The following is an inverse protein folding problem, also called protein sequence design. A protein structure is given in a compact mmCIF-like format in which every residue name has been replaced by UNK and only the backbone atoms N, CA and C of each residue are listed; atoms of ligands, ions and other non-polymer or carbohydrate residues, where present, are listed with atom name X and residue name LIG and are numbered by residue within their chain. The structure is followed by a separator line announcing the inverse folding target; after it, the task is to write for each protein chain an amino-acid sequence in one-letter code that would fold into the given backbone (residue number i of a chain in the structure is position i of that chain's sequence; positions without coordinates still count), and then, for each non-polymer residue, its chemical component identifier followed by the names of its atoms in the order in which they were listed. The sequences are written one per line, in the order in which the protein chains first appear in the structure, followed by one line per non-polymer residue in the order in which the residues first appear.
data_IF_876049844404
#
_entry.id   IF_876049844404
#
_cell.length_a   1.000
_cell.length_b   1.000
_cell.length_c   1.000
_cell.angle_alpha   90.00
_cell.angle_beta   90.00
_cell.angle_gamma   90.00
#
_symmetry.space_group_name_H-M   'P 1'
#
loop_
_entity.id
_entity.type
_entity.pdbx_description
1 polymer ?
2 non-polymer ?
3 non-polymer ?
4 water ?
#
# COMPACT_ATOMS: atom_id res chain seq x y z
N UNK A 52 12.95 21.58 17.59
CA UNK A 52 12.20 20.70 18.54
C UNK A 52 10.67 20.96 18.50
N UNK A 53 10.09 20.86 17.31
CA UNK A 53 8.67 21.16 17.09
C UNK A 53 8.20 20.60 15.76
N UNK A 54 7.11 19.82 15.77
CA UNK A 54 6.63 19.11 14.59
C UNK A 54 5.10 19.10 14.50
N UNK A 55 4.59 19.17 13.26
CA UNK A 55 3.15 19.09 12.98
C UNK A 55 2.85 17.82 12.18
N UNK A 56 1.95 17.00 12.70
CA UNK A 56 1.51 15.77 12.03
C UNK A 56 0.09 15.96 11.49
N UNK A 57 -0.01 16.28 10.19
CA UNK A 57 -1.30 16.42 9.52
C UNK A 57 -1.88 15.05 9.17
N UNK A 58 -2.86 14.60 9.97
CA UNK A 58 -3.52 13.31 9.77
C UNK A 58 -3.54 12.51 11.06
N UNK A 59 -4.71 12.00 11.44
CA UNK A 59 -4.91 11.26 12.69
C UNK A 59 -5.37 9.83 12.44
N UNK A 60 -4.89 9.22 11.36
CA UNK A 60 -5.41 7.94 10.87
C UNK A 60 -4.64 6.72 11.34
N UNK A 61 -4.55 5.73 10.45
CA UNK A 61 -3.93 4.42 10.73
C UNK A 61 -2.42 4.54 10.97
N UNK A 62 -1.75 5.36 10.16
CA UNK A 62 -0.29 5.46 10.15
C UNK A 62 0.26 6.34 11.29
N UNK A 63 -0.59 7.20 11.87
CA UNK A 63 -0.15 8.19 12.87
C UNK A 63 0.41 7.60 14.17
N UNK A 64 -0.17 6.50 14.66
CA UNK A 64 0.22 5.92 15.96
C UNK A 64 1.70 5.50 16.06
N UNK A 65 2.21 4.70 15.10
CA UNK A 65 3.65 4.38 15.14
C UNK A 65 4.59 5.57 14.90
N UNK A 66 4.12 6.59 14.18
CA UNK A 66 4.89 7.82 13.95
C UNK A 66 5.00 8.62 15.26
N UNK A 67 3.88 8.76 15.97
CA UNK A 67 3.87 9.44 17.27
C UNK A 67 4.67 8.69 18.34
N UNK A 68 4.65 7.36 18.28
CA UNK A 68 5.39 6.53 19.24
C UNK A 68 6.91 6.68 19.06
N UNK A 69 7.37 6.65 17.81
CA UNK A 69 8.81 6.75 17.50
C UNK A 69 9.39 8.13 17.84
N UNK A 70 8.67 9.19 17.48
CA UNK A 70 9.14 10.56 17.70
C UNK A 70 9.19 10.96 19.18
N UNK A 71 8.20 10.52 19.97
CA UNK A 71 8.16 10.81 21.41
C UNK A 71 8.83 9.70 22.24
N UNK A 72 10.14 9.54 22.03
CA UNK A 72 10.98 8.60 22.80
C UNK A 72 12.00 9.36 23.64
N UNK A 73 12.77 10.22 22.99
CA UNK A 73 13.77 11.06 23.66
C UNK A 73 13.12 12.09 24.60
N UNK A 74 12.02 12.69 24.17
CA UNK A 74 11.24 13.64 24.98
C UNK A 74 11.42 15.11 24.60
N UNK A 75 12.49 15.43 23.89
CA UNK A 75 12.78 16.82 23.50
C UNK A 75 11.79 17.46 22.52
N UNK A 76 11.30 16.67 21.57
CA UNK A 76 10.38 17.17 20.52
C UNK A 76 8.97 17.44 21.07
N UNK A 77 8.31 18.46 20.52
CA UNK A 77 6.94 18.83 20.86
C UNK A 77 6.05 18.59 19.64
N UNK A 78 5.07 17.69 19.79
CA UNK A 78 4.25 17.24 18.66
C UNK A 78 2.87 17.91 18.65
N UNK A 79 2.47 18.39 17.48
CA UNK A 79 1.13 18.96 17.25
C UNK A 79 0.43 18.10 16.20
N UNK A 80 -0.88 17.93 16.34
CA UNK A 80 -1.67 17.09 15.43
C UNK A 80 -2.86 17.90 14.88
N UNK A 81 -3.04 17.85 13.56
CA UNK A 81 -4.15 18.50 12.86
C UNK A 81 -4.95 17.50 12.06
N UNK A 82 -6.28 17.53 12.19
CA UNK A 82 -7.16 16.54 11.55
C UNK A 82 -8.61 17.00 11.45
N UNK A 83 -9.36 16.32 10.57
CA UNK A 83 -10.81 16.51 10.43
C UNK A 83 -11.58 15.76 11.51
N UNK A 84 -11.10 14.56 11.84
CA UNK A 84 -11.80 13.65 12.75
C UNK A 84 -11.62 14.09 14.20
N UNK A 85 -12.72 14.55 14.82
CA UNK A 85 -12.71 15.01 16.21
C UNK A 85 -12.59 13.86 17.21
N UNK A 86 -13.20 12.71 16.89
CA UNK A 86 -13.15 11.53 17.76
C UNK A 86 -11.76 10.86 17.78
N UNK A 87 -11.11 10.79 16.62
CA UNK A 87 -9.79 10.15 16.49
C UNK A 87 -8.70 10.89 17.28
N UNK A 88 -8.64 12.21 17.12
CA UNK A 88 -7.63 13.03 17.79
C UNK A 88 -7.77 13.08 19.33
N UNK A 89 -9.00 12.89 19.84
CA UNK A 89 -9.23 12.75 21.27
C UNK A 89 -8.69 11.41 21.81
N UNK A 90 -9.00 10.32 21.10
CA UNK A 90 -8.50 8.98 21.45
C UNK A 90 -6.99 8.87 21.26
N UNK A 91 -6.47 9.51 20.22
CA UNK A 91 -5.02 9.58 19.95
C UNK A 91 -4.29 10.43 20.98
N UNK A 92 -4.92 11.52 21.43
CA UNK A 92 -4.38 12.39 22.46
C UNK A 92 -4.28 11.78 23.84
N UNK A 93 -5.09 10.76 24.12
CA UNK A 93 -5.05 10.01 25.38
C UNK A 93 -3.76 9.20 25.52
N UNK A 94 -3.35 8.53 24.46
CA UNK A 94 -2.16 7.66 24.47
C UNK A 94 -0.84 8.44 24.48
N UNK A 95 -0.73 9.41 23.58
CA UNK A 95 0.51 10.18 23.38
C UNK A 95 0.30 11.66 23.74
N UNK A 96 1.33 12.28 24.29
CA UNK A 96 1.29 13.71 24.65
C UNK A 96 1.41 14.58 23.40
N UNK A 97 0.30 15.22 23.02
CA UNK A 97 0.25 16.05 21.80
C UNK A 97 -0.58 17.31 22.03
N UNK A 98 -0.41 18.28 21.12
CA UNK A 98 -1.25 19.47 21.06
C UNK A 98 -2.35 19.25 20.01
N UNK A 99 -3.61 19.04 20.43
CA UNK A 99 -4.68 18.79 19.47
C UNK A 99 -5.15 20.07 18.75
N UNK A 100 -5.36 19.97 17.44
CA UNK A 100 -5.92 21.05 16.62
C UNK A 100 -6.93 20.45 15.64
N UNK A 101 -8.01 21.18 15.38
CA UNK A 101 -9.08 20.75 14.46
C UNK A 101 -9.14 21.72 13.28
N UNK A 102 -8.93 21.20 12.07
CA UNK A 102 -8.98 22.03 10.85
C UNK A 102 -9.13 21.23 9.55
N UNK A 103 -9.79 21.86 8.57
CA UNK A 103 -9.86 21.35 7.20
C UNK A 103 -8.73 22.02 6.40
N UNK A 104 -8.20 21.32 5.41
CA UNK A 104 -7.01 21.77 4.68
C UNK A 104 -7.38 22.78 3.58
N UNK A 105 -8.26 22.36 2.66
CA UNK A 105 -8.61 23.20 1.50
C UNK A 105 -9.53 24.38 1.83
N UNK A 106 -10.22 24.34 2.98
CA UNK A 106 -11.09 25.44 3.42
C UNK A 106 -10.37 26.45 4.33
N UNK A 107 -9.55 25.96 5.26
CA UNK A 107 -8.87 26.81 6.24
C UNK A 107 -7.36 26.94 5.95
N UNK A 108 -7.04 27.44 4.75
CA UNK A 108 -5.64 27.68 4.36
C UNK A 108 -4.98 28.86 5.08
N UNK A 109 -5.79 29.75 5.67
CA UNK A 109 -5.26 30.90 6.41
C UNK A 109 -4.51 30.48 7.67
N UNK A 110 -5.18 29.68 8.52
CA UNK A 110 -4.57 29.23 9.78
C UNK A 110 -3.44 28.21 9.59
N UNK A 111 -3.46 27.47 8.47
CA UNK A 111 -2.39 26.54 8.11
C UNK A 111 -1.06 27.26 7.90
N UNK A 112 -1.12 28.39 7.20
CA UNK A 112 0.06 29.25 6.98
C UNK A 112 0.70 29.75 8.26
N UNK A 113 -0.13 30.14 9.23
CA UNK A 113 0.35 30.59 10.54
C UNK A 113 0.85 29.43 11.41
N UNK A 114 0.18 28.27 11.33
CA UNK A 114 0.54 27.09 12.12
C UNK A 114 1.84 26.44 11.64
N UNK A 115 2.01 26.32 10.32
CA UNK A 115 3.23 25.76 9.72
C UNK A 115 4.48 26.60 10.05
N UNK A 116 4.33 27.92 10.07
CA UNK A 116 5.43 28.84 10.38
C UNK A 116 6.06 28.66 11.78
N UNK A 117 5.26 28.16 12.73
CA UNK A 117 5.74 27.88 14.09
C UNK A 117 6.66 26.66 14.19
N UNK A 118 6.55 25.72 13.23
CA UNK A 118 7.21 24.41 13.31
C UNK A 118 8.56 24.35 12.62
N UNK A 119 9.34 23.33 12.98
CA UNK A 119 10.61 23.00 12.32
C UNK A 119 10.41 22.05 11.13
N UNK A 120 9.41 21.17 11.23
CA UNK A 120 9.11 20.18 10.18
C UNK A 120 7.61 19.84 10.18
N UNK A 121 7.10 19.43 9.01
CA UNK A 121 5.68 19.09 8.83
C UNK A 121 5.53 17.71 8.18
N UNK A 122 4.93 16.76 8.91
CA UNK A 122 4.67 15.40 8.41
C UNK A 122 3.24 15.32 7.89
N UNK A 123 3.08 14.98 6.61
CA UNK A 123 1.77 14.87 5.96
C UNK A 123 1.34 13.41 5.82
N UNK A 124 0.32 13.02 6.59
CA UNK A 124 -0.28 11.68 6.50
C UNK A 124 -1.70 11.75 5.93
N UNK A 125 -1.90 12.64 4.95
CA UNK A 125 -3.20 12.89 4.33
C UNK A 125 -3.27 12.17 2.99
N UNK A 126 -4.46 12.11 2.36
CA UNK A 126 -4.56 11.61 0.99
C UNK A 126 -3.67 12.38 0.02
N UNK A 127 -3.08 11.68 -0.95
CA UNK A 127 -2.02 12.25 -1.80
C UNK A 127 -2.46 13.40 -2.73
N UNK A 128 -3.77 13.54 -2.97
CA UNK A 128 -4.32 14.68 -3.71
C UNK A 128 -4.12 16.04 -3.00
N UNK A 129 -4.02 16.03 -1.68
CA UNK A 129 -3.89 17.26 -0.87
C UNK A 129 -2.46 17.73 -0.57
N UNK A 130 -1.44 17.08 -1.14
CA UNK A 130 -0.03 17.46 -0.87
C UNK A 130 0.42 18.81 -1.43
N UNK A 131 -0.07 19.21 -2.63
CA UNK A 131 0.26 20.54 -3.16
C UNK A 131 -0.16 21.72 -2.24
N UNK A 132 -1.26 21.55 -1.51
CA UNK A 132 -1.72 22.54 -0.53
C UNK A 132 -0.76 22.65 0.66
N UNK A 133 -0.28 21.50 1.13
CA UNK A 133 0.67 21.45 2.26
C UNK A 133 2.07 21.88 1.80
N UNK A 134 2.45 21.51 0.58
CA UNK A 134 3.73 21.90 -0.01
C UNK A 134 3.83 23.41 -0.26
N UNK A 135 2.74 24.01 -0.73
CA UNK A 135 2.67 25.46 -0.97
C UNK A 135 2.88 26.27 0.31
N UNK A 136 2.26 25.83 1.40
CA UNK A 136 2.44 26.45 2.72
C UNK A 136 3.86 26.30 3.26
N UNK A 137 4.51 25.18 2.96
CA UNK A 137 5.88 24.90 3.39
C UNK A 137 6.93 25.79 2.70
N UNK A 138 6.80 25.97 1.38
CA UNK A 138 7.72 26.82 0.62
C UNK A 138 7.60 28.32 0.97
N UNK A 139 6.41 28.75 1.36
CA UNK A 139 6.16 30.15 1.74
C UNK A 139 6.85 30.51 3.06
N UNK A 140 6.65 29.66 4.07
CA UNK A 140 7.22 29.87 5.40
C UNK A 140 8.66 29.34 5.59
N UNK A 141 9.20 28.64 4.58
CA UNK A 141 10.55 28.08 4.62
C UNK A 141 10.70 27.00 5.71
N UNK A 142 9.92 25.93 5.55
CA UNK A 142 9.89 24.80 6.49
C UNK A 142 10.01 23.47 5.73
N UNK A 143 10.72 22.51 6.31
CA UNK A 143 10.90 21.18 5.71
C UNK A 143 9.64 20.33 5.81
N UNK A 144 9.56 19.32 4.94
CA UNK A 144 8.40 18.43 4.86
C UNK A 144 8.82 16.98 4.59
N UNK A 145 8.04 16.03 5.08
CA UNK A 145 8.16 14.62 4.72
C UNK A 145 6.79 14.01 4.47
N UNK A 146 6.71 13.08 3.52
CA UNK A 146 5.47 12.47 3.08
C UNK A 146 5.59 10.95 3.08
N UNK A 147 4.48 10.26 3.33
CA UNK A 147 4.43 8.80 3.33
C UNK A 147 3.61 8.29 2.14
N UNK A 148 3.84 8.87 0.97
CA UNK A 148 3.05 8.57 -0.24
C UNK A 148 3.71 9.08 -1.52
N UNK A 149 3.03 8.91 -2.65
CA UNK A 149 3.57 9.21 -3.98
C UNK A 149 3.94 10.68 -4.17
N UNK A 150 4.98 10.93 -4.97
CA UNK A 150 5.31 12.27 -5.47
C UNK A 150 4.58 12.38 -6.81
N UNK A 151 3.42 13.04 -6.77
CA UNK A 151 2.54 13.14 -7.94
C UNK A 151 3.07 14.12 -9.00
N UNK A 152 2.54 14.08 -10.23
CA UNK A 152 2.84 15.09 -11.26
C UNK A 152 2.57 16.53 -10.81
N UNK A 153 1.51 16.74 -10.03
CA UNK A 153 1.18 18.05 -9.45
C UNK A 153 2.25 18.54 -8.47
N UNK A 154 2.75 17.65 -7.62
CA UNK A 154 3.81 17.96 -6.67
C UNK A 154 5.18 18.15 -7.34
N UNK A 155 5.39 17.49 -8.48
CA UNK A 155 6.63 17.61 -9.26
C UNK A 155 6.83 19.01 -9.88
N UNK A 156 5.73 19.70 -10.19
CA UNK A 156 5.79 21.06 -10.76
C UNK A 156 6.39 22.11 -9.81
N UNK A 157 6.25 21.89 -8.50
CA UNK A 157 6.79 22.80 -7.47
C UNK A 157 8.32 22.72 -7.31
N UNK A 158 8.96 21.69 -7.86
CA UNK A 158 10.41 21.45 -7.70
C UNK A 158 11.30 22.69 -7.88
N UNK A 159 10.97 23.53 -8.85
CA UNK A 159 11.68 24.80 -9.06
C UNK A 159 11.52 25.74 -7.87
N UNK A 160 10.28 25.88 -7.38
CA UNK A 160 9.98 26.71 -6.21
C UNK A 160 10.56 26.17 -4.91
N UNK A 161 10.64 24.85 -4.79
CA UNK A 161 11.18 24.18 -3.59
C UNK A 161 12.71 24.36 -3.49
N UNK A 162 13.40 24.29 -4.64
CA UNK A 162 14.85 24.55 -4.69
C UNK A 162 15.22 26.00 -4.38
N UNK A 163 14.41 26.94 -4.90
CA UNK A 163 14.62 28.38 -4.65
C UNK A 163 14.39 28.76 -3.18
N UNK A 164 13.41 28.13 -2.54
CA UNK A 164 13.12 28.34 -1.11
C UNK A 164 14.23 27.81 -0.19
N UNK A 165 14.96 26.79 -0.65
CA UNK A 165 16.09 26.23 0.09
C UNK A 165 15.68 25.31 1.22
N UNK A 166 14.77 24.39 0.93
CA UNK A 166 14.25 23.44 1.91
C UNK A 166 14.23 22.02 1.35
N UNK A 167 14.01 21.05 2.24
CA UNK A 167 13.97 19.63 1.90
C UNK A 167 12.54 19.10 1.96
N UNK A 168 12.11 18.42 0.90
CA UNK A 168 10.81 17.72 0.86
C UNK A 168 11.07 16.27 0.41
N UNK A 169 10.95 15.32 1.34
CA UNK A 169 11.20 13.90 1.08
C UNK A 169 9.86 13.16 0.90
N UNK A 170 9.61 12.68 -0.33
CA UNK A 170 8.42 11.90 -0.65
C UNK A 170 8.72 10.42 -0.86
N UNK A 171 7.66 9.66 -1.12
CA UNK A 171 7.74 8.22 -1.42
C UNK A 171 8.46 7.40 -0.34
N UNK A 172 7.96 7.53 0.89
CA UNK A 172 8.43 6.74 2.03
C UNK A 172 7.30 5.81 2.48
N UNK A 173 7.68 4.72 3.13
CA UNK A 173 6.73 3.71 3.61
C UNK A 173 7.12 2.32 3.11
N UNK A 174 6.12 1.52 2.75
CA UNK A 174 6.36 0.15 2.26
C UNK A 174 6.50 0.17 0.74
N UNK A 175 5.46 0.62 0.06
CA UNK A 175 5.39 0.64 -1.40
C UNK A 175 4.50 1.82 -1.86
N UNK A 176 5.08 2.94 -2.28
CA UNK A 176 6.52 3.17 -2.40
C UNK A 176 7.22 3.40 -1.05
N UNK A 177 8.52 3.06 -1.00
CA UNK A 177 9.35 3.29 0.18
C UNK A 177 10.47 2.29 0.35
N UNK A 178 10.20 1.20 1.06
CA UNK A 178 11.19 0.14 1.27
C UNK A 178 11.62 -0.54 -0.03
N UNK A 179 10.71 -0.67 -0.98
CA UNK A 179 11.03 -1.19 -2.32
C UNK A 179 12.09 -0.35 -3.06
N UNK A 180 12.06 0.97 -2.88
CA UNK A 180 13.08 1.85 -3.44
C UNK A 180 14.43 1.64 -2.73
N UNK A 181 14.37 1.52 -1.41
CA UNK A 181 15.59 1.41 -0.59
C UNK A 181 16.33 0.09 -0.81
N UNK A 182 15.60 -1.02 -0.78
CA UNK A 182 16.17 -2.36 -1.04
C UNK A 182 16.73 -2.52 -2.46
N UNK A 183 16.08 -1.87 -3.43
CA UNK A 183 16.53 -1.91 -4.83
C UNK A 183 17.85 -1.16 -5.01
N UNK A 184 17.90 0.08 -4.53
CA UNK A 184 19.09 0.91 -4.69
C UNK A 184 20.28 0.48 -3.82
N UNK A 185 20.03 -0.28 -2.74
CA UNK A 185 21.13 -0.85 -1.95
C UNK A 185 21.92 -1.86 -2.78
N UNK A 186 21.21 -2.78 -3.43
CA UNK A 186 21.83 -3.82 -4.26
C UNK A 186 22.41 -3.26 -5.57
N UNK A 187 21.70 -2.30 -6.19
CA UNK A 187 22.13 -1.70 -7.45
C UNK A 187 23.42 -0.89 -7.27
N UNK A 188 23.51 -0.12 -6.17
CA UNK A 188 24.75 0.62 -5.85
C UNK A 188 25.93 -0.30 -5.51
N UNK A 189 25.66 -1.41 -4.81
CA UNK A 189 26.69 -2.44 -4.55
C UNK A 189 27.23 -3.08 -5.83
N UNK A 190 26.38 -3.24 -6.84
CA UNK A 190 26.79 -3.77 -8.15
C UNK A 190 27.66 -2.78 -8.92
N UNK A 191 27.27 -1.51 -8.92
CA UNK A 191 28.03 -0.45 -9.58
C UNK A 191 29.36 -0.10 -8.89
N UNK A 192 29.47 -0.40 -7.59
CA UNK A 192 30.75 -0.31 -6.86
C UNK A 192 31.85 -1.20 -7.46
N UNK A 193 31.45 -2.34 -8.05
CA UNK A 193 32.40 -3.27 -8.70
C UNK A 193 32.22 -3.33 -10.23
N UNK A 194 31.77 -2.23 -10.83
CA UNK A 194 31.62 -2.11 -12.28
C UNK A 194 30.60 -3.02 -12.96
N UNK A 195 29.64 -3.55 -12.19
CA UNK A 195 28.64 -4.49 -12.72
C UNK A 195 27.34 -3.77 -13.10
N UNK A 196 26.60 -4.36 -14.05
CA UNK A 196 25.33 -3.82 -14.55
C UNK A 196 24.16 -4.78 -14.26
N UNK A 197 22.95 -4.22 -14.24
CA UNK A 197 21.73 -4.97 -13.92
C UNK A 197 21.06 -5.46 -15.21
N UNK A 198 20.87 -6.77 -15.31
CA UNK A 198 20.17 -7.40 -16.45
C UNK A 198 18.71 -7.70 -16.17
N UNK A 199 18.39 -8.07 -14.91
CA UNK A 199 17.01 -8.34 -14.51
C UNK A 199 16.70 -7.84 -13.11
N UNK A 200 15.43 -7.53 -12.87
CA UNK A 200 14.93 -7.11 -11.56
C UNK A 200 13.47 -7.54 -11.41
N UNK A 201 13.23 -8.49 -10.51
CA UNK A 201 11.88 -9.03 -10.26
C UNK A 201 11.59 -8.82 -8.77
N UNK A 202 10.44 -8.21 -8.46
CA UNK A 202 10.07 -7.83 -7.09
C UNK A 202 8.60 -8.09 -6.79
N UNK A 203 8.32 -9.10 -5.95
CA UNK A 203 6.96 -9.40 -5.49
C UNK A 203 6.81 -8.98 -4.03
N UNK A 204 5.61 -8.52 -3.68
CA UNK A 204 5.35 -7.91 -2.35
C UNK A 204 3.90 -8.02 -1.96
N UNK A 205 3.58 -7.77 -0.69
CA UNK A 205 2.28 -8.34 -0.26
C UNK A 205 2.16 -8.27 1.25
N UNK A 206 1.03 -7.71 1.69
CA UNK A 206 0.62 -7.71 3.11
C UNK A 206 -0.62 -8.58 3.22
N UNK A 207 -0.68 -9.43 4.23
CA UNK A 207 -1.75 -10.44 4.33
C UNK A 207 -1.84 -10.97 5.75
N UNK A 208 -2.88 -11.76 6.04
CA UNK A 208 -2.96 -12.34 7.41
C UNK A 208 -1.83 -13.32 7.69
N UNK A 209 -1.51 -13.49 8.97
CA UNK A 209 -0.65 -14.59 9.40
C UNK A 209 -1.39 -15.91 9.08
N UNK A 210 -0.66 -16.97 8.65
CA UNK A 210 -1.27 -18.22 8.18
C UNK A 210 -2.44 -18.76 9.00
N UNK A 211 -2.37 -18.64 10.32
CA UNK A 211 -3.44 -19.10 11.22
C UNK A 211 -4.80 -18.39 11.09
N UNK A 212 -4.82 -17.19 10.49
CA UNK A 212 -6.06 -16.44 10.24
C UNK A 212 -6.46 -16.42 8.75
N UNK A 213 -6.04 -17.42 7.99
CA UNK A 213 -6.32 -17.49 6.54
C UNK A 213 -7.53 -18.37 6.14
N UNK A 214 -8.28 -18.88 7.13
CA UNK A 214 -9.42 -19.75 6.85
C UNK A 214 -10.72 -18.96 6.62
N UNK A 215 -10.81 -18.37 5.43
CA UNK A 215 -12.04 -17.73 4.95
C UNK A 215 -12.02 -17.74 3.41
N UNK A 216 -13.17 -17.54 2.74
CA UNK A 216 -13.24 -17.67 1.27
C UNK A 216 -12.17 -16.90 0.46
N UNK A 217 -11.84 -15.68 0.89
CA UNK A 217 -10.81 -14.88 0.22
C UNK A 217 -9.37 -15.13 0.73
N UNK A 218 -9.23 -15.81 1.88
CA UNK A 218 -7.96 -15.96 2.59
C UNK A 218 -7.32 -14.58 2.84
N UNK A 219 -8.12 -13.65 3.34
CA UNK A 219 -7.69 -12.26 3.49
C UNK A 219 -8.48 -11.51 4.58
N UNK A 220 -7.84 -10.50 5.16
CA UNK A 220 -8.47 -9.57 6.08
C UNK A 220 -8.02 -8.15 5.75
N UNK A 221 -8.98 -7.23 5.65
CA UNK A 221 -8.71 -5.87 5.16
C UNK A 221 -8.25 -4.92 6.27
N UNK A 222 -7.08 -4.30 6.05
CA UNK A 222 -6.53 -3.30 6.97
C UNK A 222 -7.21 -1.94 6.82
N UNK A 223 -7.59 -1.59 5.59
CA UNK A 223 -8.28 -0.34 5.27
C UNK A 223 -9.38 -0.61 4.22
N UNK A 224 -9.82 0.42 3.47
CA UNK A 224 -10.94 0.27 2.53
C UNK A 224 -10.59 -0.62 1.32
N UNK A 225 -11.45 -1.63 1.01
CA UNK A 225 -11.23 -2.50 -0.16
C UNK A 225 -11.42 -1.87 -1.56
N UNK A 226 -11.86 -0.61 -1.65
CA UNK A 226 -12.18 0.01 -2.95
C UNK A 226 -10.97 0.03 -3.89
N UNK A 227 -9.79 0.35 -3.35
CA UNK A 227 -8.55 0.39 -4.12
C UNK A 227 -8.13 -0.95 -4.70
N UNK A 228 -8.10 -1.98 -3.87
CA UNK A 228 -7.67 -3.33 -4.29
C UNK A 228 -8.65 -4.01 -5.27
N UNK A 229 -9.95 -3.82 -5.05
CA UNK A 229 -10.99 -4.37 -5.94
C UNK A 229 -10.94 -3.77 -7.34
N UNK A 230 -10.67 -2.48 -7.43
CA UNK A 230 -10.61 -1.78 -8.72
C UNK A 230 -9.33 -2.09 -9.52
N UNK A 231 -8.26 -2.53 -8.83
CA UNK A 231 -7.03 -2.97 -9.50
C UNK A 231 -7.21 -4.18 -10.41
N UNK A 232 -8.16 -5.05 -10.07
CA UNK A 232 -8.48 -6.23 -10.90
C UNK A 232 -9.00 -5.82 -12.28
N UNK A 233 -9.72 -4.71 -12.35
CA UNK A 233 -10.26 -4.21 -13.63
C UNK A 233 -9.20 -3.50 -14.50
N UNK A 234 -8.13 -3.01 -13.86
CA UNK A 234 -7.04 -2.30 -14.56
C UNK A 234 -6.01 -3.24 -15.22
N UNK A 235 -5.22 -2.67 -16.11
CA UNK A 235 -4.20 -3.41 -16.87
C UNK A 235 -2.87 -3.51 -16.09
N UNK A 236 -2.01 -4.40 -16.58
CA UNK A 236 -0.64 -4.57 -16.07
C UNK A 236 0.35 -4.58 -17.24
N UNK A 237 1.47 -3.88 -17.07
CA UNK A 237 2.49 -3.73 -18.11
C UNK A 237 3.88 -3.96 -17.53
N UNK A 238 4.71 -4.74 -18.23
CA UNK A 238 6.08 -5.00 -17.79
C UNK A 238 7.00 -5.48 -18.94
N UNK A 239 8.30 -5.51 -18.66
CA UNK A 239 9.33 -5.92 -19.63
C UNK A 239 9.85 -7.32 -19.29
N UNK A 240 10.02 -8.17 -20.29
CA UNK A 240 10.46 -9.55 -20.11
C UNK A 240 11.24 -10.07 -21.32
N UNK A 241 12.55 -10.26 -21.14
CA UNK A 241 13.47 -10.74 -22.18
C UNK A 241 13.47 -9.85 -23.44
N UNK A 242 13.45 -8.54 -23.23
CA UNK A 242 13.46 -7.56 -24.32
C UNK A 242 12.10 -7.04 -24.77
N UNK A 243 11.09 -7.90 -24.76
CA UNK A 243 9.75 -7.57 -25.26
C UNK A 243 8.84 -6.99 -24.18
N UNK A 244 8.04 -5.99 -24.54
CA UNK A 244 7.05 -5.39 -23.63
C UNK A 244 5.80 -6.28 -23.63
N UNK A 245 5.36 -6.68 -22.44
CA UNK A 245 4.18 -7.52 -22.27
C UNK A 245 3.04 -6.67 -21.69
N UNK A 246 1.86 -6.78 -22.30
CA UNK A 246 0.63 -6.16 -21.80
C UNK A 246 -0.33 -7.24 -21.33
N UNK A 247 -0.94 -7.04 -20.15
CA UNK A 247 -1.90 -7.98 -19.59
C UNK A 247 -3.26 -7.29 -19.50
N UNK A 248 -4.30 -7.99 -19.97
CA UNK A 248 -5.66 -7.45 -19.99
C UNK A 248 -6.31 -7.61 -18.63
N UNK A 249 -6.86 -6.51 -18.10
CA UNK A 249 -7.61 -6.53 -16.85
C UNK A 249 -9.02 -7.08 -16.98
N UNK A 250 -9.73 -7.12 -15.86
CA UNK A 250 -11.14 -7.54 -15.83
C UNK A 250 -11.31 -9.03 -15.69
N UNK A 251 -12.28 -9.58 -16.45
CA UNK A 251 -12.63 -11.01 -16.40
C UNK A 251 -11.47 -11.95 -16.77
N UNK A 252 -10.61 -11.53 -17.70
CA UNK A 252 -9.49 -12.35 -18.19
C UNK A 252 -8.18 -12.21 -17.39
N UNK A 253 -8.16 -11.36 -16.36
CA UNK A 253 -6.95 -11.12 -15.55
C UNK A 253 -6.54 -12.34 -14.71
N UNK A 254 -7.48 -13.23 -14.40
CA UNK A 254 -7.19 -14.49 -13.70
C UNK A 254 -6.18 -15.39 -14.43
N UNK A 255 -6.11 -15.29 -15.76
CA UNK A 255 -5.16 -16.06 -16.57
C UNK A 255 -3.69 -15.73 -16.28
N UNK A 256 -3.41 -14.51 -15.81
CA UNK A 256 -2.04 -14.07 -15.48
C UNK A 256 -1.56 -14.47 -14.08
N UNK A 257 -2.43 -15.13 -13.28
CA UNK A 257 -2.07 -15.55 -11.92
C UNK A 257 -1.21 -16.81 -11.98
N UNK A 258 -0.10 -16.80 -11.26
CA UNK A 258 0.86 -17.92 -11.22
C UNK A 258 1.20 -18.33 -9.79
N UNK A 259 1.63 -19.58 -9.64
CA UNK A 259 2.03 -20.12 -8.34
C UNK A 259 3.40 -19.57 -7.93
N UNK A 260 3.56 -19.28 -6.64
CA UNK A 260 4.79 -18.73 -6.09
C UNK A 260 5.31 -19.66 -5.00
N UNK A 261 6.42 -20.36 -5.29
CA UNK A 261 6.87 -21.50 -4.47
C UNK A 261 8.27 -21.32 -3.85
N UNK A 262 8.66 -20.07 -3.55
CA UNK A 262 9.95 -19.81 -2.89
C UNK A 262 9.96 -20.19 -1.40
N UNK A 263 8.78 -20.27 -0.77
CA UNK A 263 8.62 -20.87 0.55
C UNK A 263 7.67 -22.06 0.43
N UNK A 264 8.21 -23.31 0.44
CA UNK A 264 7.37 -24.52 0.34
C UNK A 264 6.26 -24.64 1.39
N UNK A 265 6.52 -24.16 2.61
CA UNK A 265 5.51 -24.15 3.68
C UNK A 265 4.37 -23.17 3.49
N UNK A 266 4.58 -22.13 2.68
CA UNK A 266 3.59 -21.06 2.47
C UNK A 266 2.91 -21.20 1.10
N UNK A 267 1.59 -21.29 1.09
CA UNK A 267 0.81 -21.53 -0.12
C UNK A 267 0.40 -20.22 -0.82
N UNK A 268 1.31 -19.68 -1.64
CA UNK A 268 1.16 -18.34 -2.24
C UNK A 268 0.83 -18.36 -3.75
N UNK A 269 0.16 -17.29 -4.21
CA UNK A 269 -0.02 -16.99 -5.63
C UNK A 269 0.48 -15.57 -5.91
N UNK A 270 0.71 -15.26 -7.18
CA UNK A 270 1.24 -13.95 -7.60
C UNK A 270 0.73 -13.48 -8.95
N UNK A 271 0.75 -12.16 -9.14
CA UNK A 271 0.34 -11.52 -10.40
C UNK A 271 0.98 -10.13 -10.54
N UNK A 272 1.13 -9.62 -11.79
CA UNK A 272 1.87 -8.37 -11.99
C UNK A 272 1.12 -7.10 -11.56
N UNK A 273 1.88 -6.06 -11.20
CA UNK A 273 1.34 -4.74 -10.82
C UNK A 273 1.03 -3.88 -12.04
N UNK A 274 0.45 -2.70 -11.80
CA UNK A 274 0.04 -1.74 -12.84
C UNK A 274 1.12 -1.49 -13.91
N UNK A 275 2.26 -0.96 -13.50
CA UNK A 275 3.33 -0.63 -14.44
C UNK A 275 4.72 -0.85 -13.83
N UNK A 276 5.54 -1.64 -14.54
CA UNK A 276 6.93 -1.89 -14.18
C UNK A 276 7.96 -1.18 -15.08
N UNK A 277 7.51 -0.70 -16.26
CA UNK A 277 8.41 -0.09 -17.24
C UNK A 277 8.95 1.28 -16.84
N UNK A 278 8.23 1.99 -15.96
CA UNK A 278 8.68 3.29 -15.45
C UNK A 278 9.90 3.23 -14.51
N UNK A 279 10.18 2.05 -13.95
CA UNK A 279 11.26 1.86 -12.96
C UNK A 279 12.68 1.78 -13.57
N UNK A 280 12.78 1.67 -14.89
CA UNK A 280 14.07 1.76 -15.59
C UNK A 280 14.71 3.14 -15.41
N UNK A 281 13.89 4.18 -15.56
CA UNK A 281 14.34 5.57 -15.42
C UNK A 281 14.55 5.98 -13.96
N UNK A 282 13.74 5.42 -13.06
CA UNK A 282 13.80 5.77 -11.63
C UNK A 282 15.08 5.25 -10.98
N UNK A 283 15.36 3.96 -11.16
CA UNK A 283 16.56 3.31 -10.62
C UNK A 283 17.81 3.46 -11.50
N UNK A 284 17.62 3.83 -12.78
CA UNK A 284 18.73 3.98 -13.71
C UNK A 284 19.26 2.63 -14.17
N UNK A 285 18.36 1.80 -14.69
CA UNK A 285 18.69 0.44 -15.16
C UNK A 285 18.02 0.16 -16.50
N UNK A 286 18.23 1.06 -17.46
CA UNK A 286 17.69 0.92 -18.82
C UNK A 286 18.37 -0.20 -19.64
N UNK A 287 19.56 -0.61 -19.21
CA UNK A 287 20.24 -1.77 -19.81
C UNK A 287 19.57 -3.12 -19.52
N UNK A 288 18.73 -3.17 -18.48
CA UNK A 288 18.04 -4.41 -18.09
C UNK A 288 17.04 -4.88 -19.14
N UNK A 289 17.02 -6.20 -19.37
CA UNK A 289 16.08 -6.84 -20.30
C UNK A 289 14.78 -7.32 -19.63
N UNK A 290 14.75 -7.33 -18.30
CA UNK A 290 13.57 -7.75 -17.54
C UNK A 290 13.30 -6.79 -16.38
N UNK A 291 12.07 -6.28 -16.30
CA UNK A 291 11.61 -5.40 -15.22
C UNK A 291 10.17 -5.76 -14.87
N UNK A 292 9.97 -6.37 -13.70
CA UNK A 292 8.66 -6.88 -13.28
C UNK A 292 8.45 -6.63 -11.79
N UNK A 293 7.28 -6.08 -11.45
CA UNK A 293 6.85 -5.95 -10.06
C UNK A 293 5.47 -6.57 -9.90
N UNK A 294 5.30 -7.40 -8.87
CA UNK A 294 4.07 -8.16 -8.66
C UNK A 294 3.56 -8.04 -7.23
N UNK A 295 2.41 -8.69 -6.98
CA UNK A 295 1.76 -8.70 -5.67
C UNK A 295 1.59 -10.16 -5.21
N UNK A 296 1.66 -10.40 -3.89
CA UNK A 296 1.51 -11.74 -3.32
C UNK A 296 0.20 -11.88 -2.54
N UNK A 297 -0.47 -13.01 -2.73
CA UNK A 297 -1.67 -13.38 -1.97
C UNK A 297 -1.65 -14.89 -1.71
N UNK A 298 -2.50 -15.36 -0.79
CA UNK A 298 -2.70 -16.79 -0.61
C UNK A 298 -3.54 -17.35 -1.77
N UNK A 299 -3.34 -18.62 -2.09
CA UNK A 299 -4.02 -19.25 -3.24
C UNK A 299 -5.54 -19.27 -3.07
N UNK A 300 -6.25 -18.92 -4.13
CA UNK A 300 -7.72 -18.82 -4.12
C UNK A 300 -8.29 -17.40 -4.07
N UNK A 301 -7.45 -16.42 -3.75
CA UNK A 301 -7.88 -15.01 -3.61
C UNK A 301 -8.46 -14.45 -4.91
N UNK A 302 -7.68 -14.52 -5.99
CA UNK A 302 -8.08 -13.96 -7.28
C UNK A 302 -9.23 -14.70 -7.97
N UNK A 303 -9.36 -16.01 -7.70
CA UNK A 303 -10.50 -16.78 -8.19
C UNK A 303 -11.83 -16.35 -7.52
N UNK A 304 -11.75 -15.94 -6.25
CA UNK A 304 -12.90 -15.43 -5.53
C UNK A 304 -13.32 -14.04 -6.04
N UNK A 305 -12.33 -13.17 -6.27
CA UNK A 305 -12.58 -11.85 -6.88
C UNK A 305 -13.07 -11.96 -8.33
N UNK A 306 -12.61 -12.98 -9.06
CA UNK A 306 -13.13 -13.30 -10.39
C UNK A 306 -14.62 -13.65 -10.36
N UNK A 307 -15.06 -14.31 -9.29
CA UNK A 307 -16.48 -14.59 -9.05
C UNK A 307 -17.33 -13.34 -8.87
N UNK A 308 -16.78 -12.34 -8.18
CA UNK A 308 -17.47 -11.05 -8.01
C UNK A 308 -17.60 -10.27 -9.33
N UNK A 309 -16.62 -10.41 -10.22
CA UNK A 309 -16.64 -9.76 -11.53
C UNK A 309 -17.73 -10.36 -12.43
N UNK A 310 -17.84 -11.70 -12.43
CA UNK A 310 -18.89 -12.42 -13.17
C UNK A 310 -20.31 -12.00 -12.78
N UNK A 311 -20.56 -11.86 -11.47
CA UNK A 311 -21.89 -11.49 -10.96
C UNK A 311 -22.26 -10.02 -11.20
N UNK A 312 -21.29 -9.17 -11.54
CA UNK A 312 -21.53 -7.76 -11.85
C UNK A 312 -21.51 -6.86 -10.62
N UNK A 313 -20.62 -7.16 -9.68
CA UNK A 313 -20.47 -6.40 -8.44
C UNK A 313 -19.37 -5.33 -8.48
N UNK A 314 -18.45 -5.45 -9.44
CA UNK A 314 -17.30 -4.54 -9.54
C UNK A 314 -17.58 -3.45 -10.58
N UNK A 315 -18.43 -2.50 -10.20
CA UNK A 315 -18.74 -1.33 -11.02
C UNK A 315 -19.30 -0.16 -10.21
N UNK A 316 -19.28 1.03 -10.80
CA UNK A 316 -19.68 2.27 -10.13
C UNK A 316 -21.09 2.76 -10.52
N UNK A 317 -21.97 1.84 -10.90
CA UNK A 317 -23.39 2.16 -11.13
C UNK A 317 -24.10 2.32 -9.79
N UNK A 318 -25.17 3.10 -9.78
CA UNK A 318 -25.93 3.37 -8.55
C UNK A 318 -26.75 2.15 -8.11
N UNK A 319 -27.15 2.15 -6.84
CA UNK A 319 -27.97 1.09 -6.27
C UNK A 319 -29.42 1.19 -6.76
N UNK A 320 -30.13 0.05 -6.87
CA UNK A 320 -31.51 0.08 -7.35
C UNK A 320 -32.50 0.57 -6.29
N UNK A 321 -33.44 1.42 -6.71
CA UNK A 321 -34.48 1.96 -5.83
C UNK A 321 -35.79 1.21 -6.01
N UNK A 326 -40.81 1.19 0.13
CA UNK A 326 -41.11 1.23 1.56
C UNK A 326 -40.09 0.41 2.34
N UNK A 327 -39.97 -0.87 1.97
CA UNK A 327 -39.05 -1.81 2.64
C UNK A 327 -37.61 -1.58 2.16
N UNK A 328 -36.62 -1.59 3.09
CA UNK A 328 -35.22 -1.38 2.68
C UNK A 328 -34.61 -2.56 1.91
N UNK A 329 -33.59 -2.26 1.10
CA UNK A 329 -32.98 -3.24 0.21
C UNK A 329 -32.10 -4.24 0.97
N UNK A 330 -32.17 -5.51 0.57
CA UNK A 330 -31.34 -6.59 1.12
C UNK A 330 -30.40 -7.15 0.04
N UNK A 331 -29.42 -7.94 0.48
CA UNK A 331 -28.43 -8.54 -0.43
C UNK A 331 -29.05 -9.59 -1.38
N UNK A 332 -29.98 -10.38 -0.87
CA UNK A 332 -30.75 -11.33 -1.70
C UNK A 332 -31.50 -10.60 -2.83
N UNK A 333 -32.11 -9.47 -2.48
CA UNK A 333 -32.84 -8.64 -3.46
C UNK A 333 -31.91 -7.99 -4.49
N UNK A 334 -30.71 -7.59 -4.06
CA UNK A 334 -29.73 -6.97 -4.95
C UNK A 334 -29.20 -7.95 -6.01
N UNK A 335 -28.89 -9.17 -5.60
CA UNK A 335 -28.43 -10.22 -6.54
C UNK A 335 -29.52 -10.71 -7.50
N UNK A 336 -30.80 -10.62 -7.08
CA UNK A 336 -31.92 -10.90 -7.98
C UNK A 336 -31.97 -9.88 -9.13
N UNK A 337 -31.79 -8.61 -8.80
CA UNK A 337 -31.74 -7.53 -9.79
C UNK A 337 -30.56 -7.68 -10.78
N UNK A 338 -29.39 -8.08 -10.25
CA UNK A 338 -28.20 -8.27 -11.09
C UNK A 338 -28.31 -9.47 -12.02
N UNK A 339 -28.85 -10.58 -11.52
CA UNK A 339 -29.05 -11.80 -12.33
C UNK A 339 -30.18 -11.59 -13.35
N UNK A 340 -31.30 -11.00 -12.90
CA UNK A 340 -32.45 -10.71 -13.77
C UNK A 340 -33.80 -11.09 -13.20
N UNK A 341 -33.83 -12.05 -12.29
CA UNK A 341 -35.08 -12.54 -11.68
C UNK A 341 -35.71 -11.54 -10.69
N UNK A 342 -36.95 -11.81 -10.31
CA UNK A 342 -37.67 -11.01 -9.31
C UNK A 342 -37.28 -11.46 -7.89
N UNK A 343 -37.37 -10.55 -6.89
CA UNK A 343 -37.17 -10.96 -5.49
C UNK A 343 -38.10 -12.11 -5.03
N UNK A 344 -37.52 -13.31 -4.93
CA UNK A 344 -38.26 -14.54 -4.64
C UNK A 344 -37.50 -15.39 -3.58
N UNK A 345 -37.61 -16.71 -3.64
CA UNK A 345 -37.00 -17.59 -2.63
C UNK A 345 -35.47 -17.66 -2.71
N UNK A 346 -34.86 -18.17 -1.65
CA UNK A 346 -33.40 -18.27 -1.53
C UNK A 346 -32.82 -19.38 -2.42
N UNK A 347 -33.50 -20.52 -2.49
CA UNK A 347 -33.09 -21.62 -3.38
C UNK A 347 -33.28 -21.30 -4.87
N UNK A 348 -34.18 -20.37 -5.19
CA UNK A 348 -34.41 -19.94 -6.57
C UNK A 348 -33.24 -19.12 -7.10
N UNK A 349 -32.84 -18.09 -6.36
CA UNK A 349 -31.68 -17.25 -6.71
C UNK A 349 -30.35 -18.01 -6.65
N UNK A 350 -30.29 -19.07 -5.84
CA UNK A 350 -29.11 -19.96 -5.77
C UNK A 350 -28.86 -20.68 -7.10
N UNK A 351 -29.93 -21.18 -7.72
CA UNK A 351 -29.86 -21.81 -9.04
C UNK A 351 -29.53 -20.81 -10.16
N UNK A 352 -30.01 -19.58 -10.01
CA UNK A 352 -29.71 -18.50 -10.96
C UNK A 352 -28.28 -17.99 -10.83
N UNK A 353 -27.78 -17.88 -9.59
CA UNK A 353 -26.43 -17.39 -9.31
C UNK A 353 -25.35 -18.35 -9.81
N UNK A 354 -25.50 -19.64 -9.53
CA UNK A 354 -24.55 -20.66 -10.00
C UNK A 354 -24.54 -20.78 -11.54
N UNK A 355 -25.69 -20.55 -12.18
CA UNK A 355 -25.79 -20.51 -13.64
C UNK A 355 -25.00 -19.34 -14.23
N UNK A 356 -25.07 -18.18 -13.57
CA UNK A 356 -24.31 -16.99 -14.00
C UNK A 356 -22.80 -17.14 -13.76
N UNK A 357 -22.42 -17.76 -12.65
CA UNK A 357 -20.99 -17.98 -12.33
C UNK A 357 -20.41 -19.15 -13.14
N UNK A 358 -20.17 -18.89 -14.43
CA UNK A 358 -19.64 -19.88 -15.38
C UNK A 358 -20.50 -21.16 -15.38
N UNK A 359 -19.86 -22.33 -15.40
CA UNK A 359 -20.56 -23.61 -15.23
C UNK A 359 -20.95 -23.82 -13.78
N UNK A 360 -20.77 -25.05 -13.29
CA UNK A 360 -21.10 -25.39 -11.90
C UNK A 360 -19.97 -25.09 -10.94
N UNK A 361 -19.61 -23.82 -10.82
CA UNK A 361 -18.54 -23.39 -9.92
C UNK A 361 -19.11 -23.21 -8.51
N UNK A 362 -19.14 -24.32 -7.77
CA UNK A 362 -19.66 -24.33 -6.39
C UNK A 362 -18.77 -23.55 -5.41
N UNK A 363 -17.46 -23.51 -5.69
CA UNK A 363 -16.50 -22.75 -4.87
C UNK A 363 -16.87 -21.27 -4.80
N UNK A 364 -17.13 -20.67 -5.96
CA UNK A 364 -17.55 -19.27 -6.04
C UNK A 364 -18.95 -19.02 -5.47
N UNK A 365 -19.85 -20.00 -5.64
CA UNK A 365 -21.19 -19.95 -5.05
C UNK A 365 -21.14 -19.96 -3.52
N UNK A 366 -20.39 -20.90 -2.97
CA UNK A 366 -20.21 -21.03 -1.51
C UNK A 366 -19.49 -19.82 -0.88
N UNK A 367 -18.60 -19.19 -1.64
CA UNK A 367 -17.92 -17.96 -1.21
C UNK A 367 -18.91 -16.81 -1.01
N UNK A 368 -19.83 -16.64 -1.96
CA UNK A 368 -20.91 -15.65 -1.85
C UNK A 368 -21.90 -15.99 -0.73
N UNK A 369 -22.21 -17.28 -0.57
CA UNK A 369 -23.10 -17.75 0.50
C UNK A 369 -22.51 -17.50 1.88
N UNK A 370 -21.20 -17.72 2.03
CA UNK A 370 -20.48 -17.50 3.29
C UNK A 370 -20.51 -16.03 3.73
N UNK A 371 -20.24 -15.13 2.79
CA UNK A 371 -20.27 -13.68 3.06
C UNK A 371 -21.68 -13.10 3.28
N UNK A 372 -22.71 -13.84 2.87
CA UNK A 372 -24.11 -13.43 3.06
C UNK A 372 -24.63 -12.56 1.93
N UNK A 373 -24.18 -12.84 0.70
CA UNK A 373 -24.62 -12.11 -0.49
C UNK A 373 -25.96 -12.65 -1.02
N UNK A 374 -26.27 -13.92 -0.69
CA UNK A 374 -27.57 -14.51 -0.92
C UNK A 374 -28.28 -14.63 0.44
N UNK A 375 -28.50 -13.49 1.07
CA UNK A 375 -29.07 -13.43 2.43
C UNK A 375 -29.93 -12.21 2.69
N UNK A 376 -30.61 -12.22 3.83
CA UNK A 376 -31.60 -11.19 4.17
C UNK A 376 -31.05 -9.99 4.95
N UNK A 377 -29.72 -9.88 5.08
CA UNK A 377 -29.09 -8.71 5.69
C UNK A 377 -29.28 -7.46 4.82
N UNK A 378 -29.33 -6.30 5.48
CA UNK A 378 -29.52 -5.02 4.79
C UNK A 378 -28.24 -4.58 4.08
N UNK A 379 -28.40 -3.97 2.91
CA UNK A 379 -27.27 -3.44 2.14
C UNK A 379 -26.88 -2.09 2.77
N UNK A 380 -25.58 -1.87 3.04
CA UNK A 380 -25.18 -0.57 3.58
C UNK A 380 -25.31 0.56 2.55
N UNK A 381 -25.65 1.75 3.02
CA UNK A 381 -25.88 2.91 2.15
C UNK A 381 -24.57 3.39 1.54
N UNK A 382 -24.56 3.57 0.22
CA UNK A 382 -23.37 4.00 -0.51
C UNK A 382 -23.72 4.55 -1.89
N UNK A 383 -22.77 5.27 -2.49
CA UNK A 383 -22.95 5.90 -3.80
C UNK A 383 -22.86 4.94 -5.00
N UNK A 384 -22.43 3.70 -4.78
CA UNK A 384 -22.40 2.68 -5.85
C UNK A 384 -22.42 1.23 -5.31
N UNK A 385 -22.50 0.27 -6.22
CA UNK A 385 -22.52 -1.15 -5.89
C UNK A 385 -21.16 -1.61 -5.34
N UNK A 386 -20.07 -1.14 -5.95
CA UNK A 386 -18.71 -1.45 -5.48
C UNK A 386 -18.46 -0.96 -4.05
N UNK A 387 -18.89 0.27 -3.77
CA UNK A 387 -18.80 0.85 -2.42
C UNK A 387 -19.65 0.09 -1.40
N UNK A 388 -20.80 -0.39 -1.83
CA UNK A 388 -21.69 -1.20 -0.98
C UNK A 388 -21.04 -2.54 -0.61
N UNK A 389 -20.36 -3.16 -1.57
CA UNK A 389 -19.59 -4.38 -1.33
C UNK A 389 -18.40 -4.15 -0.40
N UNK A 390 -17.68 -3.04 -0.63
CA UNK A 390 -16.50 -2.68 0.17
C UNK A 390 -16.82 -2.53 1.66
N UNK A 391 -17.89 -1.80 1.96
CA UNK A 391 -18.37 -1.64 3.35
C UNK A 391 -18.73 -2.97 3.99
N UNK A 392 -19.36 -3.85 3.22
CA UNK A 392 -19.79 -5.18 3.69
C UNK A 392 -18.60 -6.12 3.96
N UNK A 393 -17.55 -6.02 3.15
CA UNK A 393 -16.32 -6.81 3.33
C UNK A 393 -15.51 -6.36 4.55
N UNK A 394 -15.50 -5.05 4.84
CA UNK A 394 -14.91 -4.50 6.06
C UNK A 394 -15.63 -5.02 7.31
N UNK A 395 -16.95 -5.18 7.23
CA UNK A 395 -17.75 -5.73 8.33
C UNK A 395 -17.41 -7.20 8.60
N UNK A 396 -17.31 -7.99 7.54
CA UNK A 396 -17.12 -9.45 7.66
C UNK A 396 -15.65 -9.90 7.79
N UNK A 397 -14.72 -9.20 7.13
CA UNK A 397 -13.31 -9.62 7.07
C UNK A 397 -12.33 -8.53 7.53
N UNK A 398 -12.46 -8.14 8.80
CA UNK A 398 -11.54 -7.20 9.45
C UNK A 398 -10.74 -7.92 10.52
N UNK A 399 -9.60 -7.34 10.89
CA UNK A 399 -8.75 -7.88 11.95
C UNK A 399 -9.39 -7.67 13.32
N UNK A 400 -9.37 -8.72 14.14
CA UNK A 400 -9.79 -8.63 15.53
C UNK A 400 -8.72 -7.95 16.38
N UNK A 401 -8.93 -7.89 17.71
CA UNK A 401 -7.96 -7.25 18.60
C UNK A 401 -6.63 -8.00 18.74
N UNK A 402 -6.67 -9.33 18.79
CA UNK A 402 -5.46 -10.16 19.02
C UNK A 402 -4.89 -10.85 17.77
N UNK A 403 -5.49 -10.61 16.59
CA UNK A 403 -5.07 -11.31 15.36
C UNK A 403 -3.88 -10.66 14.68
N UNK A 404 -2.92 -11.47 14.24
CA UNK A 404 -1.68 -11.00 13.60
C UNK A 404 -1.82 -10.82 12.08
N UNK A 405 -1.21 -9.76 11.56
CA UNK A 405 -1.02 -9.58 10.11
C UNK A 405 0.42 -9.98 9.74
N UNK A 406 0.78 -9.82 8.47
CA UNK A 406 2.09 -10.26 7.97
C UNK A 406 2.48 -9.54 6.67
N UNK A 407 3.79 -9.29 6.52
CA UNK A 407 4.36 -8.70 5.31
C UNK A 407 5.39 -9.69 4.74
N UNK A 408 5.33 -9.92 3.43
CA UNK A 408 6.31 -10.75 2.72
C UNK A 408 6.78 -9.99 1.48
N UNK A 409 8.10 -10.05 1.23
CA UNK A 409 8.70 -9.38 0.08
C UNK A 409 9.89 -10.20 -0.45
N UNK A 410 10.03 -10.23 -1.76
CA UNK A 410 11.00 -11.07 -2.46
C UNK A 410 11.58 -10.33 -3.66
N UNK A 411 12.82 -9.85 -3.52
CA UNK A 411 13.57 -9.25 -4.64
C UNK A 411 14.48 -10.30 -5.29
N UNK A 412 14.80 -10.08 -6.56
CA UNK A 412 15.63 -10.99 -7.33
C UNK A 412 16.38 -10.22 -8.43
N UNK A 413 17.71 -10.17 -8.33
CA UNK A 413 18.56 -9.43 -9.26
C UNK A 413 19.40 -10.37 -10.12
N UNK A 414 19.60 -9.99 -11.39
CA UNK A 414 20.54 -10.64 -12.30
C UNK A 414 21.64 -9.66 -12.64
N UNK A 415 22.81 -9.81 -12.02
CA UNK A 415 23.90 -8.84 -12.11
C UNK A 415 25.03 -9.37 -13.01
N UNK A 416 25.35 -8.61 -14.06
CA UNK A 416 26.43 -8.95 -15.00
C UNK A 416 27.72 -8.23 -14.60
N UNK A 417 28.69 -8.99 -14.09
CA UNK A 417 30.00 -8.45 -13.70
C UNK A 417 30.90 -8.28 -14.93
N UNK A 418 31.88 -7.34 -14.86
CA UNK A 418 32.78 -7.11 -16.01
C UNK A 418 33.70 -8.30 -16.37
N UNK A 419 33.89 -9.22 -15.44
CA UNK A 419 34.54 -10.50 -15.71
C UNK A 419 33.82 -11.30 -16.80
N UNK A 420 32.49 -11.36 -16.70
CA UNK A 420 31.64 -12.10 -17.64
C UNK A 420 30.59 -12.97 -16.97
N UNK A 421 30.85 -13.39 -15.74
CA UNK A 421 29.92 -14.24 -14.96
C UNK A 421 28.64 -13.51 -14.53
N UNK A 422 27.62 -14.30 -14.21
CA UNK A 422 26.29 -13.80 -13.83
C UNK A 422 26.00 -14.13 -12.35
N UNK A 423 25.84 -13.09 -11.53
CA UNK A 423 25.46 -13.24 -10.12
C UNK A 423 23.94 -13.18 -9.99
N UNK A 424 23.36 -14.18 -9.34
CA UNK A 424 21.93 -14.19 -9.02
C UNK A 424 21.73 -13.91 -7.52
N UNK A 425 21.31 -12.68 -7.21
CA UNK A 425 21.12 -12.21 -5.84
C UNK A 425 19.63 -12.22 -5.47
N UNK A 426 19.31 -12.68 -4.27
CA UNK A 426 17.92 -12.68 -3.76
C UNK A 426 17.84 -12.11 -2.35
N UNK A 427 16.76 -11.38 -2.06
CA UNK A 427 16.53 -10.76 -0.75
C UNK A 427 15.13 -11.11 -0.27
N UNK A 428 15.04 -11.67 0.94
CA UNK A 428 13.77 -11.96 1.60
C UNK A 428 13.57 -10.98 2.74
N UNK A 429 12.38 -10.36 2.80
CA UNK A 429 11.97 -9.52 3.93
C UNK A 429 10.66 -10.08 4.45
N UNK A 430 10.63 -10.42 5.74
CA UNK A 430 9.43 -10.97 6.39
C UNK A 430 9.25 -10.33 7.75
N UNK A 431 7.99 -10.04 8.10
CA UNK A 431 7.66 -9.40 9.38
C UNK A 431 6.24 -9.75 9.81
N UNK A 432 6.08 -10.02 11.10
CA UNK A 432 4.79 -10.37 11.70
C UNK A 432 4.32 -9.24 12.62
N UNK A 433 3.00 -9.06 12.71
CA UNK A 433 2.42 -8.07 13.62
C UNK A 433 2.52 -8.52 15.07
N UNK A 434 2.68 -7.56 15.97
CA UNK A 434 2.78 -7.83 17.42
C UNK A 434 1.38 -7.94 18.02
N UNK A 435 1.23 -8.80 19.03
CA UNK A 435 -0.06 -9.04 19.69
C UNK A 435 -0.51 -7.78 20.43
N UNK A 436 0.33 -7.31 21.35
CA UNK A 436 0.07 -6.10 22.13
C UNK A 436 0.91 -4.94 21.63
N UNK A 437 0.77 -4.64 20.34
CA UNK A 437 1.56 -3.60 19.68
C UNK A 437 1.06 -3.26 18.30
N UNK A 438 1.95 -2.71 17.47
CA UNK A 438 1.59 -2.27 16.12
C UNK A 438 1.62 -3.42 15.13
N UNK A 439 0.82 -3.28 14.07
CA UNK A 439 0.77 -4.26 12.99
C UNK A 439 2.01 -4.13 12.09
N UNK A 440 2.33 -5.19 11.37
CA UNK A 440 3.44 -5.21 10.42
C UNK A 440 3.28 -4.20 9.29
N UNK A 441 2.03 -3.98 8.84
CA UNK A 441 1.72 -2.96 7.83
C UNK A 441 1.91 -1.55 8.39
N UNK A 442 1.44 -1.32 9.61
CA UNK A 442 1.60 -0.02 10.29
C UNK A 442 3.09 0.34 10.49
N UNK A 443 3.89 -0.65 10.85
CA UNK A 443 5.32 -0.45 11.08
C UNK A 443 6.10 -0.18 9.79
N UNK A 444 5.84 -0.96 8.74
CA UNK A 444 6.54 -0.80 7.47
C UNK A 444 6.18 0.49 6.72
N UNK A 445 4.95 0.99 6.90
CA UNK A 445 4.52 2.27 6.31
C UNK A 445 4.92 3.46 7.20
N UNK A 446 4.76 3.32 8.51
CA UNK A 446 5.00 4.42 9.45
C UNK A 446 6.46 4.75 9.74
N UNK A 447 7.27 3.73 10.01
CA UNK A 447 8.62 3.92 10.54
C UNK A 447 9.63 4.58 9.58
N UNK A 448 9.58 4.28 8.26
CA UNK A 448 10.47 4.98 7.33
C UNK A 448 10.25 6.50 7.28
N UNK A 449 8.99 6.92 7.30
CA UNK A 449 8.63 8.34 7.33
C UNK A 449 9.04 9.00 8.64
N UNK A 450 8.82 8.30 9.75
CA UNK A 450 9.21 8.77 11.09
C UNK A 450 10.72 8.87 11.27
N UNK A 451 11.45 7.84 10.83
CA UNK A 451 12.92 7.82 10.89
C UNK A 451 13.56 8.92 10.04
N UNK A 452 13.02 9.12 8.83
CA UNK A 452 13.48 10.19 7.94
C UNK A 452 13.27 11.59 8.52
N UNK A 453 12.17 11.77 9.27
CA UNK A 453 11.87 13.04 9.94
C UNK A 453 12.88 13.36 11.05
N UNK A 454 13.25 12.35 11.82
CA UNK A 454 14.26 12.50 12.89
C UNK A 454 15.66 12.82 12.32
N UNK A 455 15.98 12.26 11.15
CA UNK A 455 17.24 12.56 10.47
C UNK A 455 17.34 14.01 9.97
N UNK A 456 16.21 14.59 9.58
CA UNK A 456 16.15 16.01 9.17
C UNK A 456 16.31 16.96 10.36
N UNK A 457 15.64 16.65 11.48
CA UNK A 457 15.73 17.46 12.71
C UNK A 457 17.15 17.42 13.30
N UNK A 458 17.73 16.24 13.40
CA UNK A 458 19.10 16.06 13.89
C UNK A 458 20.17 16.57 12.90
N UNK A 459 19.80 16.70 11.63
CA UNK A 459 20.65 17.34 10.62
C UNK A 459 21.62 16.38 9.94
N UNK A 460 21.12 15.18 9.62
CA UNK A 460 21.93 14.14 8.97
C UNK A 460 21.81 14.19 7.44
N UNK A 461 20.59 14.43 6.94
CA UNK A 461 20.35 14.57 5.50
C UNK A 461 20.70 16.01 5.07
N UNK A 462 21.84 16.16 4.40
CA UNK A 462 22.32 17.45 3.93
C UNK A 462 21.70 17.96 2.63
N UNK A 463 21.26 17.03 1.76
CA UNK A 463 20.72 17.39 0.43
C UNK A 463 19.44 18.22 0.50
N UNK A 464 19.22 19.04 -0.53
CA UNK A 464 18.10 19.98 -0.59
C UNK A 464 17.22 19.73 -1.81
N UNK A 465 15.97 20.20 -1.73
CA UNK A 465 15.01 20.11 -2.84
C UNK A 465 13.97 19.01 -2.66
N UNK A 466 13.30 18.67 -3.78
CA UNK A 466 12.32 17.59 -3.81
C UNK A 466 13.03 16.30 -4.21
N UNK A 467 12.77 15.22 -3.46
CA UNK A 467 13.47 13.94 -3.68
C UNK A 467 12.76 12.74 -3.06
N UNK A 468 13.16 11.55 -3.50
CA UNK A 468 12.75 10.28 -2.89
C UNK A 468 13.81 9.80 -1.91
N UNK A 469 13.77 8.51 -1.53
CA UNK A 469 14.79 7.90 -0.66
C UNK A 469 15.82 7.07 -1.45
N UNK A 470 16.31 7.62 -2.57
CA UNK A 470 17.17 6.87 -3.48
C UNK A 470 18.66 6.96 -3.15
N UNK A 471 19.07 8.04 -2.48
CA UNK A 471 20.48 8.25 -2.12
C UNK A 471 20.87 7.42 -0.90
N UNK A 472 22.14 6.99 -0.88
CA UNK A 472 22.72 6.21 0.23
C UNK A 472 22.65 6.95 1.57
N UNK A 473 22.74 8.28 1.50
CA UNK A 473 22.53 9.17 2.65
C UNK A 473 21.18 8.94 3.36
N UNK A 474 20.14 8.63 2.59
CA UNK A 474 18.79 8.40 3.13
C UNK A 474 18.54 6.92 3.45
N UNK A 475 18.73 6.03 2.46
CA UNK A 475 18.35 4.60 2.62
C UNK A 475 19.24 3.78 3.56
N UNK A 476 20.53 4.12 3.63
CA UNK A 476 21.48 3.40 4.48
C UNK A 476 21.13 3.43 5.96
N UNK A 477 21.00 4.65 6.54
CA UNK A 477 20.59 4.78 7.94
C UNK A 477 19.21 4.18 8.29
N UNK A 478 18.24 4.27 7.37
CA UNK A 478 16.89 3.75 7.60
C UNK A 478 16.88 2.22 7.62
N UNK A 479 17.53 1.59 6.65
CA UNK A 479 17.58 0.12 6.55
C UNK A 479 18.23 -0.55 7.77
N UNK A 480 19.24 0.11 8.35
CA UNK A 480 19.92 -0.39 9.55
C UNK A 480 19.07 -0.24 10.81
N UNK A 481 18.33 0.86 10.91
CA UNK A 481 17.50 1.15 12.10
C UNK A 481 16.21 0.33 12.20
N UNK A 482 15.64 -0.07 11.06
CA UNK A 482 14.43 -0.93 11.05
C UNK A 482 14.65 -2.36 11.57
N UNK A 483 15.90 -2.81 11.60
CA UNK A 483 16.24 -4.14 12.16
C UNK A 483 15.88 -4.22 13.65
N UNK A 484 16.20 -3.16 14.40
CA UNK A 484 15.87 -3.08 15.83
C UNK A 484 14.36 -3.06 16.13
N UNK A 485 13.56 -2.56 15.19
CA UNK A 485 12.11 -2.51 15.32
C UNK A 485 11.39 -3.83 14.99
N UNK A 486 12.14 -4.83 14.53
CA UNK A 486 11.59 -6.15 14.17
C UNK A 486 11.27 -6.34 12.70
N UNK A 487 12.02 -5.65 11.83
CA UNK A 487 11.88 -5.79 10.38
C UNK A 487 13.27 -6.19 9.84
N UNK A 488 13.48 -7.50 9.71
CA UNK A 488 14.77 -8.07 9.31
C UNK A 488 14.68 -8.58 7.87
N UNK A 489 15.76 -8.40 7.12
CA UNK A 489 15.86 -8.93 5.76
C UNK A 489 17.21 -9.63 5.53
N UNK A 490 17.15 -10.86 5.01
CA UNK A 490 18.34 -11.67 4.73
C UNK A 490 18.69 -11.60 3.24
N UNK A 491 19.94 -11.90 2.92
CA UNK A 491 20.47 -11.84 1.56
C UNK A 491 21.20 -13.14 1.20
N UNK A 492 21.11 -13.54 -0.06
CA UNK A 492 21.78 -14.72 -0.59
C UNK A 492 22.29 -14.44 -2.00
N UNK A 493 23.37 -15.13 -2.39
CA UNK A 493 24.03 -14.88 -3.67
C UNK A 493 24.76 -16.12 -4.19
N UNK A 494 24.58 -16.42 -5.48
CA UNK A 494 25.25 -17.52 -6.17
C UNK A 494 25.70 -17.10 -7.57
N UNK A 495 26.66 -17.83 -8.14
CA UNK A 495 27.19 -17.54 -9.48
C UNK A 495 26.94 -18.74 -10.42
N UNK A 496 26.50 -18.43 -11.63
CA UNK A 496 26.21 -19.45 -12.65
C UNK A 496 26.10 -18.82 -14.04
N UNK A 497 27.23 -18.70 -14.78
CA UNK A 497 27.19 -18.11 -16.12
C UNK A 497 26.45 -18.98 -17.14
X LIG B 1 0.11 7.21 -9.21
X LIG B 1 -0.24 8.44 -8.57
X LIG B 1 -0.81 6.10 -8.71
X LIG B 1 -0.19 4.83 -8.93
X LIG C 1 7.72 -15.12 -11.69
X LIG C 1 6.67 -16.06 -11.92
X LIG C 1 8.67 -15.12 -12.88
X LIG C 1 8.23 -14.18 -13.87
X LIG D 1 -3.34 4.25 3.32
X LIG D 1 -4.20 3.60 2.33
X LIG D 1 -3.99 4.00 4.89
X LIG D 1 -1.87 3.40 3.47
X LIG E 1 18.32 8.81 -9.65
X LIG E 1 18.14 8.15 -10.96
X LIG E 1 16.84 9.51 -9.15
X LIG E 1 18.52 7.62 -8.45
X LIG F 1 8.43 -19.13 -8.02
X LIG F 1 8.42 -18.12 -9.10
X LIG F 1 8.02 -20.65 -8.67
X LIG F 1 10.04 -19.43 -7.52
#
# INVERSE_FOLDING_TARGET
MGHHHHHHSSGVDLGTENLYFQSMALPDKYKYIQTLRESRERAQSLSMGTRRKVLVLGSGYISEPVLEYLSRDGNIEITVGSDMKNQIEQLGKKYNINPVSMDICKQEEKLGFLVAKQDLVISLLPYVLHPLVAKACITNKVNMVTASYITPALKELEKSVEDAGITIIGELGLDPGLDHMLAMESIDKAKEVGATIESYISYCGGLPAPEHSNNPLRYKFSWSPVGVLMNVMQSATYLLDGKVVNVAGGISFLDAVTSMDFFPGLNLEGYPNRDSTKYAEIYGISSAHTLLRGTLRYKGYMKALNGFVKLGLINREALPAFRPEANPLTWKQLLCDLVGISPSSEHDVLKEAVLKKLGGDNTQLEAAEWLGLLGDEQVPQAESILDALSKHLVMKLSYGPEEKDMIVMRDSFGIRHPSGHLEHKTIDLVAYGDINGFSAMAKTVGLPTAMAAKMLLDGEIGAKGLMGPFSKEIYGPILERIKAEGIIYTTQSTIKP
EDO C1 O1 C2 O2
EDO C1 O1 C2 O2
DMS S O C1 C2
DMS S O C1 C2
DMS S O C1 C2
#
